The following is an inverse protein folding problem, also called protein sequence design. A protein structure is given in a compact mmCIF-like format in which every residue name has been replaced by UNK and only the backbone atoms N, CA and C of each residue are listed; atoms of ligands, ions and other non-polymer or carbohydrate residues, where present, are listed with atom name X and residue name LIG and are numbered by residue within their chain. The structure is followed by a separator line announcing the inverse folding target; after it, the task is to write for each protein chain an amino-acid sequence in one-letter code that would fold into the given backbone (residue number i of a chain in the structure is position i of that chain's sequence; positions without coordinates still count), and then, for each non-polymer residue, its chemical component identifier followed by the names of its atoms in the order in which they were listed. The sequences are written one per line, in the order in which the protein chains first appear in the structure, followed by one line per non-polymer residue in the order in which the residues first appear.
data_IF_450893860966
#
_entry.id   IF_450893860966
#
_cell.length_a   1.000
_cell.length_b   1.000
_cell.length_c   1.000
_cell.angle_alpha   90.00
_cell.angle_beta   90.00
_cell.angle_gamma   90.00
#
_symmetry.space_group_name_H-M   'P 1'
#
loop_
_entity.id
_entity.type
_entity.pdbx_description
1 polymer ?
#
# COMPACT_ATOMS: atom_id res chain seq x y z
N UNK A 1 42.00 46.77 -3.58
CA UNK A 1 41.01 45.51 -4.62
C UNK A 1 40.71 44.32 -3.38
N UNK A 2 39.46 44.30 -2.96
CA UNK A 2 39.14 42.93 -2.82
C UNK A 2 38.10 42.39 -3.92
N UNK A 3 38.19 41.06 -4.34
CA UNK A 3 37.72 40.35 -5.52
C UNK A 3 36.39 39.72 -4.56
N UNK A 4 35.41 40.27 -5.13
CA UNK A 4 34.21 39.64 -4.43
C UNK A 4 34.34 37.78 -4.69
N UNK A 5 34.27 36.62 -3.81
CA UNK A 5 33.81 34.97 -4.38
C UNK A 5 32.80 34.73 -3.82
N UNK A 6 31.92 34.81 -5.22
CA UNK A 6 30.50 34.54 -5.58
C UNK A 6 30.27 33.00 -4.75
N UNK A 7 28.83 32.88 -4.08
CA UNK A 7 28.53 31.64 -3.87
C UNK A 7 27.70 30.69 -4.86
N UNK A 8 28.73 29.72 -5.51
CA UNK A 8 28.15 29.30 -6.10
C UNK A 8 27.67 27.83 -5.49
N UNK A 9 28.18 27.78 -4.39
CA UNK A 9 28.37 26.14 -3.83
C UNK A 9 27.29 26.04 -3.04
N UNK A 10 26.33 26.99 -2.76
CA UNK A 10 25.69 26.29 -1.65
C UNK A 10 24.13 25.79 -2.74
N UNK A 11 23.97 26.35 -3.93
CA UNK A 11 22.60 26.02 -4.76
C UNK A 11 23.03 24.39 -4.63
N UNK A 12 24.43 23.77 -5.09
CA UNK A 12 24.48 22.57 -5.88
C UNK A 12 23.93 21.54 -4.89
N UNK A 13 24.57 21.74 -3.53
CA UNK A 13 24.17 20.91 -2.40
C UNK A 13 22.85 20.99 -2.35
N UNK A 14 22.03 21.89 -2.34
CA UNK A 14 20.15 21.64 -2.30
C UNK A 14 19.76 20.78 -3.25
N UNK A 15 20.25 20.88 -4.70
CA UNK A 15 19.49 19.93 -5.29
C UNK A 15 20.15 18.49 -5.13
N UNK A 16 21.30 18.06 -4.75
CA UNK A 16 21.72 16.77 -4.77
C UNK A 16 21.15 16.24 -3.97
N UNK A 17 20.83 16.66 -2.53
CA UNK A 17 19.55 16.39 -1.29
C UNK A 17 18.21 16.10 -1.65
N UNK A 18 17.90 16.97 -2.74
CA UNK A 18 16.27 16.11 -3.14
C UNK A 18 16.24 15.43 -4.45
N UNK A 19 17.50 15.67 -4.89
CA UNK A 19 17.16 14.04 -5.86
C UNK A 19 17.81 12.65 -5.27
N UNK A 20 18.46 12.66 -3.94
CA UNK A 20 19.11 11.49 -2.94
C UNK A 20 17.90 11.12 -2.70
N UNK A 21 16.92 11.94 -1.98
CA UNK A 21 15.78 11.78 -1.45
C UNK A 21 14.46 10.74 -2.62
N UNK A 22 14.20 11.76 -3.60
CA UNK A 22 13.67 11.05 -4.33
C UNK A 22 14.16 9.61 -4.96
N UNK A 23 15.38 9.46 -5.37
CA UNK A 23 15.87 7.72 -5.59
C UNK A 23 15.27 7.10 -4.79
N UNK A 24 15.57 7.25 -3.14
CA UNK A 24 15.33 6.42 -2.26
C UNK A 24 13.85 6.03 -2.52
N UNK A 25 12.84 7.18 -2.87
CA UNK A 25 11.93 6.77 -2.59
C UNK A 25 11.26 5.70 -3.74
N UNK A 26 12.01 5.88 -4.96
CA UNK A 26 11.48 5.03 -5.96
C UNK A 26 12.43 3.61 -5.81
N UNK A 27 13.09 3.81 -5.18
CA UNK A 27 14.13 2.28 -5.15
C UNK A 27 12.97 1.63 -4.17
N UNK A 28 12.10 2.07 -3.31
CA UNK A 28 11.48 1.34 -2.26
C UNK A 28 10.45 0.78 -2.99
N UNK A 29 9.82 2.06 -4.05
CA UNK A 29 8.80 1.02 -4.39
C UNK A 29 8.93 0.06 -5.57
N UNK A 30 10.09 0.30 -6.46
CA UNK A 30 10.81 -1.23 -7.03
C UNK A 30 10.95 -2.00 -6.32
N UNK A 31 11.68 -1.96 -5.48
CA UNK A 31 12.01 -3.56 -4.10
C UNK A 31 10.82 -4.08 -4.07
N UNK A 32 9.10 -3.33 -3.26
CA UNK A 32 8.03 -3.87 -3.44
C UNK A 32 7.78 -4.65 -5.25
N UNK A 33 7.39 -3.55 -6.20
CA UNK A 33 6.92 -4.47 -7.23
C UNK A 33 7.80 -5.67 -7.38
N UNK A 34 9.40 -5.71 -7.08
CA UNK A 34 10.22 -6.82 -7.40
C UNK A 34 9.48 -8.33 -6.42
N UNK A 35 9.56 -8.19 -5.38
CA UNK A 35 8.96 -8.89 -4.69
C UNK A 35 7.98 -9.57 -4.47
N UNK A 36 6.99 -8.40 -4.71
CA UNK A 36 5.46 -8.70 -5.09
C UNK A 36 5.16 -9.86 -6.28
N UNK A 37 6.21 -9.57 -7.66
CA UNK A 37 5.94 -9.95 -8.77
C UNK A 37 5.64 -11.14 -9.00
N UNK A 38 5.69 -12.10 -8.01
CA UNK A 38 5.48 -13.70 -8.17
C UNK A 38 4.41 -14.21 -7.96
N UNK A 39 3.34 -13.22 -7.09
CA UNK A 39 1.73 -13.08 -6.55
C UNK A 39 1.04 -12.86 -7.56
N UNK A 40 1.47 -12.16 -9.15
CA UNK A 40 0.57 -11.98 -10.15
C UNK A 40 0.18 -13.39 -10.40
N UNK A 41 0.71 -14.93 -9.82
CA UNK A 41 -0.02 -15.68 -10.33
C UNK A 41 -0.61 -16.10 -9.03
N UNK A 42 -1.67 -15.91 -9.11
CA UNK A 42 -2.80 -16.20 -7.77
C UNK A 42 -2.50 -17.38 -6.75
N UNK A 43 -2.20 -18.71 -7.62
CA UNK A 43 -1.97 -19.91 -6.79
C UNK A 43 -0.62 -19.51 -6.04
N UNK A 44 0.12 -18.56 -6.33
CA UNK A 44 1.84 -18.37 -5.34
C UNK A 44 1.04 -18.19 -4.35
N UNK A 45 0.63 -16.65 -4.41
CA UNK A 45 -0.12 -15.94 -3.39
C UNK A 45 -0.87 -16.96 -2.13
N UNK A 46 -2.02 -17.95 -3.02
CA UNK A 46 -2.49 -18.50 -1.98
C UNK A 46 -1.40 -19.27 -1.10
N UNK A 47 -0.12 -20.74 -2.43
CA UNK A 47 0.38 -21.00 -1.59
C UNK A 47 1.36 -20.30 -0.53
N UNK A 48 1.37 -19.44 -0.47
CA UNK A 48 2.35 -18.35 0.46
C UNK A 48 1.48 -17.76 1.10
N UNK A 49 0.36 -18.09 1.62
CA UNK A 49 -1.13 -18.45 3.34
C UNK A 49 -1.25 -16.70 2.75
N UNK A 50 -2.00 -16.46 1.67
CA UNK A 50 -2.76 -15.43 0.83
C UNK A 50 -4.33 -16.06 0.73
N UNK A 51 -4.89 -16.00 2.08
CA UNK A 51 -6.71 -15.86 1.88
C UNK A 51 -7.42 -14.69 1.18
N UNK A 52 -8.56 -15.11 0.69
CA UNK A 52 -9.59 -14.35 0.27
C UNK A 52 -10.34 -13.54 1.51
N UNK A 53 -10.27 -12.24 1.66
CA UNK A 53 -10.89 -11.92 1.93
C UNK A 53 -12.37 -11.45 2.00
N UNK A 54 -13.26 -11.77 2.85
CA UNK A 54 -14.74 -10.98 2.54
C UNK A 54 -15.23 -9.99 3.39
N UNK A 55 -15.87 -8.59 2.92
CA UNK A 55 -16.64 -8.07 4.05
C UNK A 55 -17.62 -8.88 4.92
N UNK A 56 -17.74 -8.27 6.02
CA UNK A 56 -18.88 -8.70 6.97
C UNK A 56 -20.48 -9.27 6.02
N UNK A 57 -20.74 -8.51 5.19
CA UNK A 57 -21.89 -8.78 3.91
C UNK A 57 -21.30 -10.29 3.24
N UNK A 58 -20.39 -10.53 3.21
CA UNK A 58 -19.84 -11.58 2.39
C UNK A 58 -19.15 -11.19 0.74
N UNK A 59 -19.26 -9.80 0.56
CA UNK A 59 -18.65 -9.40 -0.59
C UNK A 59 -17.12 -9.45 -0.58
N UNK A 60 -16.91 -10.13 -1.81
CA UNK A 60 -15.36 -10.09 -1.97
C UNK A 60 -14.73 -9.06 -2.94
N UNK A 61 -15.68 -8.21 -3.61
CA UNK A 61 -14.81 -7.34 -4.60
C UNK A 61 -15.15 -5.99 -4.34
N UNK A 62 -14.43 -5.02 -3.42
CA UNK A 62 -14.86 -3.90 -2.73
C UNK A 62 -15.05 -2.72 -4.05
N UNK A 63 -15.79 -2.05 -4.30
CA UNK A 63 -15.92 -0.93 -5.22
C UNK A 63 -17.44 0.34 -4.37
N UNK A 64 -17.54 1.42 -4.95
CA UNK A 64 -18.35 1.89 -4.33
C UNK A 64 -18.22 3.31 -5.59
N UNK A 65 -18.98 2.95 -6.72
CA UNK A 65 -19.57 3.61 -7.53
C UNK A 65 -20.24 5.22 -6.86
N UNK A 66 -19.69 5.82 -7.70
CA UNK A 66 -18.86 6.23 -8.79
C UNK A 66 -17.45 6.53 -8.77
N UNK A 67 -16.61 6.87 -7.53
CA UNK A 67 -15.66 6.34 -7.48
C UNK A 67 -14.48 5.85 -7.57
N UNK A 68 -14.75 4.48 -7.95
CA UNK A 68 -14.05 3.69 -8.16
C UNK A 68 -13.55 2.65 -7.23
N UNK A 69 -13.28 1.35 -7.86
CA UNK A 69 -13.20 0.02 -6.79
C UNK A 69 -11.94 0.00 -6.09
N UNK A 70 -12.08 -0.63 -5.04
CA UNK A 70 -10.46 -1.25 -4.67
C UNK A 70 -9.83 -2.75 -5.10
N UNK A 71 -11.12 -3.84 -5.36
CA UNK A 71 -11.29 -4.76 -6.08
C UNK A 71 -11.19 -5.67 -5.27
N UNK A 72 -10.47 -7.00 -5.11
CA UNK A 72 -10.63 -8.33 -4.66
C UNK A 72 -9.26 -8.41 -3.62
N UNK A 73 -9.38 -8.50 -2.12
CA UNK A 73 -8.25 -8.81 -1.55
C UNK A 73 -7.74 -10.00 -0.80
N UNK A 74 -6.83 -10.16 -1.29
CA UNK A 74 -6.04 -11.34 -0.36
C UNK A 74 -5.35 -10.80 0.63
N UNK A 75 -5.61 -11.77 1.78
CA UNK A 75 -4.69 -11.53 3.07
C UNK A 75 -4.06 -12.26 4.00
N UNK A 76 -3.17 -11.96 4.53
CA UNK A 76 -1.69 -12.55 4.81
C UNK A 76 -2.27 -12.29 6.46
N UNK A 77 -2.68 -13.40 7.37
CA UNK A 77 -3.31 -13.15 8.21
C UNK A 77 -2.37 -13.10 9.55
N UNK A 78 -0.91 -13.77 9.25
CA UNK A 78 0.16 -14.05 10.15
C UNK A 78 1.12 -13.09 9.82
N UNK A 79 0.87 -12.01 8.53
CA UNK A 79 1.58 -10.77 8.58
C UNK A 79 1.01 -9.57 9.00
N UNK A 80 -0.49 -9.69 9.34
CA UNK A 80 -1.53 -8.79 9.89
C UNK A 80 -1.01 -8.84 11.53
N UNK A 81 -1.16 -9.89 11.93
CA UNK A 81 -0.89 -10.31 13.17
C UNK A 81 0.46 -10.19 14.06
N UNK A 82 1.32 -9.62 13.03
CA UNK A 82 3.19 -9.45 13.99
C UNK A 82 3.20 -8.44 14.11
N UNK A 83 2.23 -7.03 14.10
CA UNK A 83 2.43 -5.31 14.97
C UNK A 83 3.69 -4.90 14.13
N UNK A 84 4.39 -5.51 12.81
CA UNK A 84 4.89 -4.61 11.82
C UNK A 84 4.73 -4.34 10.29
N UNK A 85 5.41 -4.03 9.94
CA UNK A 85 4.89 -3.15 8.20
C UNK A 85 6.44 -3.45 7.90
N UNK A 86 6.16 -4.41 6.46
CA UNK A 86 7.30 -4.70 5.49
C UNK A 86 7.36 -4.02 4.06
N UNK A 87 7.64 -3.14 3.57
CA UNK A 87 7.37 -2.79 2.73
C UNK A 87 7.67 -4.18 1.00
N UNK A 88 8.45 -5.10 1.61
CA UNK A 88 8.84 -6.29 1.05
C UNK A 88 7.47 -7.34 1.16
N UNK A 89 6.87 -7.42 2.24
CA UNK A 89 5.76 -8.51 2.65
C UNK A 89 4.55 -7.86 2.85
N UNK A 90 3.58 -7.12 1.81
CA UNK A 90 2.44 -6.51 2.31
C UNK A 90 1.59 -7.62 2.73
N UNK A 91 1.09 -6.74 3.87
CA UNK A 91 -0.43 -7.96 4.62
C UNK A 91 -1.50 -8.23 3.39
N UNK A 92 -1.55 -7.33 2.65
CA UNK A 92 -2.44 -7.40 1.20
C UNK A 92 -2.10 -7.85 -0.13
N UNK A 93 -2.85 -8.32 -1.28
CA UNK A 93 -2.27 -8.34 -2.53
C UNK A 93 -3.86 -8.49 -2.68
N UNK A 94 -4.16 -7.10 -3.57
CA UNK A 94 -5.33 -6.23 -4.59
C UNK A 94 -5.24 -6.53 -5.97
N UNK A 95 -6.41 -7.42 -5.88
CA UNK A 95 -6.66 -8.29 -7.15
C UNK A 95 -7.73 -7.17 -7.90
N UNK A 96 -7.75 -6.89 -9.46
CA UNK A 96 -9.08 -6.47 -9.82
C UNK A 96 -9.09 -7.70 -11.24
N UNK A 97 -10.82 -8.08 -10.98
CA UNK A 97 -11.30 -8.96 -12.23
C UNK A 97 -11.45 -8.78 -13.30
N UNK A 98 -10.90 -9.66 -14.06
CA UNK A 98 -10.67 -9.31 -15.65
C UNK A 98 -11.42 -10.39 -16.05
N UNK A 99 -12.68 -10.12 -17.14
CA UNK A 99 -13.23 -11.34 -17.30
C UNK A 99 -13.25 -12.54 -16.34
N UNK A 100 -12.21 -13.41 -16.43
CA UNK A 100 -12.19 -15.26 -15.67
C UNK A 100 -11.19 -15.25 -14.89
N UNK A 101 -10.34 -14.11 -14.91
CA UNK A 101 -9.10 -13.75 -14.39
C UNK A 101 -8.66 -12.53 -13.36
N UNK A 102 -8.22 -13.07 -12.48
CA UNK A 102 -7.69 -11.93 -11.11
C UNK A 102 -6.18 -11.24 -11.60
N UNK A 103 -6.20 -10.24 -11.38
CA UNK A 103 -4.64 -9.65 -11.96
C UNK A 103 -4.37 -8.30 -11.23
N UNK A 104 -3.44 -9.18 -10.50
CA UNK A 104 -2.88 -8.22 -9.23
C UNK A 104 -2.68 -6.49 -10.09
N UNK A 105 -3.01 -5.58 -8.94
CA UNK A 105 -3.14 -4.03 -9.24
C UNK A 105 -2.46 -3.49 -8.08
N UNK A 106 -2.60 -3.92 -7.22
CA UNK A 106 -2.08 -3.35 -6.20
C UNK A 106 -1.50 -3.92 -5.01
N UNK A 107 -0.82 -3.47 -3.39
CA UNK A 107 -0.49 -4.20 -2.24
C UNK A 107 -1.23 -3.40 -1.55
N UNK A 108 -1.59 -3.86 -0.40
CA UNK A 108 -2.23 -3.20 1.24
C UNK A 108 -1.22 -3.49 2.17
N UNK A 109 -0.99 -2.51 2.60
CA UNK A 109 -0.61 -2.85 4.44
C UNK A 109 -0.62 -2.47 5.07
N UNK A 110 -1.40 -3.28 6.61
CA UNK A 110 -2.57 -3.45 7.56
C UNK A 110 -1.48 -3.96 8.45
N UNK A 111 -2.07 -3.10 9.84
CA UNK A 111 -1.87 -3.75 11.10
C UNK A 111 -2.69 -2.98 12.41
N UNK A 112 -3.30 -4.26 13.16
CA UNK A 112 -4.20 -3.63 14.13
C UNK A 112 -3.49 -2.74 14.84
N UNK A 113 -4.51 -2.12 15.17
CA UNK A 113 -4.09 -0.91 16.22
C UNK A 113 -3.82 -1.16 17.66
N UNK A 114 -4.21 -1.84 17.81
CA UNK A 114 -3.77 -1.84 19.61
C UNK A 114 -2.39 -3.29 19.31
N UNK A 115 -2.23 -3.79 18.59
CA UNK A 115 -0.76 -4.22 18.02
C UNK A 115 0.41 -3.58 18.06
N UNK A 116 0.46 -2.88 17.46
CA UNK A 116 0.81 -1.66 16.96
C UNK A 116 1.35 -0.86 18.28
N UNK A 117 -0.10 0.09 18.86
CA UNK A 117 0.34 0.71 19.99
C UNK A 117 1.17 -0.01 21.20
N UNK A 118 1.05 -1.05 21.24
CA UNK A 118 1.81 -2.26 21.82
C UNK A 118 3.56 -2.15 22.18
N UNK A 119 4.00 -2.22 21.02
CA UNK A 119 5.32 -1.62 20.21
C UNK A 119 5.32 -0.46 19.75
N UNK A 120 4.50 0.49 19.42
CA UNK A 120 4.72 1.78 19.27
C UNK A 120 3.70 3.00 19.66
N UNK A 121 3.86 3.23 21.24
CA UNK A 121 2.39 3.85 22.09
C UNK A 121 2.36 4.98 21.25
N UNK A 122 3.16 5.84 20.53
CA UNK A 122 3.44 7.07 20.16
C UNK A 122 3.60 7.39 19.00
N UNK A 123 3.18 6.66 18.15
CA UNK A 123 3.62 6.65 16.40
C UNK A 123 2.52 6.12 15.72
N UNK A 124 1.89 6.54 14.67
CA UNK A 124 1.29 5.64 13.25
C UNK A 124 2.46 5.04 12.68
N UNK A 125 1.52 3.96 11.98
CA UNK A 125 3.10 3.25 11.18
C UNK A 125 2.83 4.15 9.85
N UNK A 126 4.53 4.09 9.38
CA UNK A 126 4.68 4.98 7.59
C UNK A 126 5.28 4.13 6.61
N UNK A 127 5.12 4.21 5.33
CA UNK A 127 5.89 3.71 4.45
C UNK A 127 5.84 4.68 3.61
N UNK A 128 6.66 5.04 2.83
CA UNK A 128 7.34 5.88 1.45
C UNK A 128 6.74 7.30 1.91
N UNK A 129 7.07 7.76 3.10
CA UNK A 129 6.58 8.96 3.55
C UNK A 129 5.12 9.66 3.87
N UNK A 130 4.16 8.23 3.96
CA UNK A 130 2.87 8.03 4.27
C UNK A 130 2.76 7.39 5.48
N UNK A 131 1.89 8.08 6.34
CA UNK A 131 1.76 7.85 7.44
C UNK A 131 0.05 7.06 7.04
N UNK A 132 -0.32 5.69 7.81
CA UNK A 132 -1.53 5.10 7.60
C UNK A 132 -2.32 5.54 8.36
N UNK A 133 -4.01 5.56 7.39
CA UNK A 133 -5.25 5.58 7.89
C UNK A 133 -5.46 4.87 8.92
N UNK A 134 -6.44 5.27 9.77
CA UNK A 134 -6.95 4.53 10.98
C UNK A 134 -8.42 3.91 10.36
N UNK A 135 -8.67 2.88 10.46
CA UNK A 135 -9.87 2.62 10.28
C UNK A 135 -10.59 1.97 11.72
N UNK A 136 -11.81 2.85 12.12
CA UNK A 136 -12.15 1.90 13.33
C UNK A 136 -12.78 1.34 13.58
N UNK A 137 -13.69 0.62 14.42
CA UNK A 137 -14.42 -0.85 15.13
C UNK A 137 -15.59 -0.78 14.09
N UNK A 138 -15.59 0.29 13.57
CA UNK A 138 -17.35 0.40 12.59
C UNK A 138 -17.50 -0.02 10.57
N UNK A 139 -15.48 -0.31 10.61
CA UNK A 139 -15.31 -0.76 9.39
C UNK A 139 -16.26 -1.64 8.68
N UNK A 140 -16.36 -1.57 7.19
CA UNK A 140 -16.86 -2.65 6.59
C UNK A 140 -16.51 -4.32 6.44
N UNK A 141 -15.56 -4.81 7.43
CA UNK A 141 -15.02 -5.97 7.56
C UNK A 141 -15.35 -6.18 8.97
N UNK A 142 -15.73 -5.62 9.98
CA UNK A 142 -16.03 -6.04 11.29
C UNK A 142 -15.04 -6.53 11.65
N UNK A 143 -13.91 -5.99 11.66
CA UNK A 143 -13.04 -6.15 12.33
C UNK A 143 -12.52 -5.34 13.57
N UNK A 144 -11.50 -5.49 14.66
CA UNK A 144 -11.02 -4.64 15.22
C UNK A 144 -10.60 -3.47 14.53
N UNK A 145 -9.93 -1.83 15.37
CA UNK A 145 -9.55 -1.02 14.73
C UNK A 145 -8.26 -1.41 13.96
N UNK A 146 -8.05 -0.79 12.83
CA UNK A 146 -6.54 -1.50 12.26
C UNK A 146 -6.26 -0.68 11.23
N UNK A 147 -4.69 0.10 11.43
CA UNK A 147 -3.72 1.33 10.48
C UNK A 147 -3.64 0.49 8.55
N UNK A 148 -4.45 0.67 7.87
CA UNK A 148 -3.85 0.66 6.14
C UNK A 148 -3.42 1.45 5.53
N UNK A 149 -2.08 1.03 4.62
CA UNK A 149 -1.78 1.92 3.25
C UNK A 149 -2.02 1.39 2.18
N UNK A 150 -2.82 1.87 1.14
CA UNK A 150 -2.91 0.97 -0.02
C UNK A 150 -1.87 1.58 -0.94
N UNK A 151 -1.48 0.92 -1.53
CA UNK A 151 -0.57 1.17 -2.82
C UNK A 151 -0.56 0.76 -4.59
N UNK A 152 -1.07 1.56 -5.11
CA UNK A 152 -1.42 0.87 -6.67
C UNK A 152 0.05 0.93 -7.29
N UNK A 153 0.57 -0.04 -7.31
CA UNK A 153 2.40 -0.80 -7.68
C UNK A 153 1.80 -1.49 -9.25
N UNK A 154 0.87 -1.73 -9.48
CA UNK A 154 0.72 -2.58 -10.40
C UNK A 154 -0.02 -2.30 -11.93
N UNK A 155 -1.17 -1.18 -11.20
CA UNK A 155 -2.14 -0.19 -12.09
C UNK A 155 -1.74 0.99 -11.83
N UNK A 156 -1.60 1.92 -12.29
CA UNK A 156 -1.98 3.49 -12.18
C UNK A 156 -2.92 3.85 -11.65
N UNK A 157 -3.45 4.56 -10.71
CA UNK A 157 -4.43 4.91 -10.22
C UNK A 157 -4.36 6.61 -10.39
N UNK A 158 -5.45 7.24 -11.53
CA UNK A 158 -5.40 8.48 -11.59
C UNK A 158 -5.51 9.54 -10.67
N UNK A 159 -5.97 9.05 -9.21
CA UNK A 159 -6.37 9.60 -7.92
C UNK A 159 -5.11 9.76 -6.68
N UNK A 160 -4.11 9.35 -7.36
CA UNK A 160 -2.72 8.70 -6.41
C UNK A 160 -2.45 7.51 -6.36
N UNK A 161 -1.23 7.50 -6.17
CA UNK A 161 -0.25 6.06 -5.92
C UNK A 161 -0.82 5.27 -4.27
N UNK A 162 -1.50 6.46 -3.60
CA UNK A 162 -1.81 5.85 -2.16
C UNK A 162 -3.15 6.19 -1.69
N UNK A 163 -3.99 6.34 -2.59
CA UNK A 163 -5.90 6.36 -2.91
C UNK A 163 -6.22 5.17 -2.35
N UNK A 164 -7.16 5.00 -1.88
CA UNK A 164 -7.87 3.68 -1.97
C UNK A 164 -8.43 2.80 -3.07
N UNK A 165 -9.65 4.31 -3.79
CA UNK A 165 -10.31 4.09 -4.61
C UNK A 165 -9.71 4.62 -5.82
N UNK A 166 -9.61 3.61 -6.72
CA UNK A 166 -9.35 3.57 -8.48
C UNK A 166 -10.34 3.44 -9.48
N UNK A 167 -10.49 4.67 -9.98
CA UNK A 167 -11.80 5.12 -10.93
C UNK A 167 -11.63 3.89 -11.86
N UNK A 168 -10.22 3.29 -12.64
CA UNK A 168 -10.10 1.97 -13.54
C UNK A 168 -10.09 0.82 -12.79
N UNK A 169 -10.81 0.00 -11.95
CA UNK A 169 -10.83 -1.05 -11.17
C UNK A 169 -12.65 -0.68 -11.18
N UNK A 170 -13.30 -1.70 -11.49
CA UNK A 170 -14.72 -2.24 -11.07
C UNK A 170 -14.44 -3.55 -10.60
N UNK A 171 -16.03 -4.05 -9.71
CA UNK A 171 -16.36 -4.98 -9.78
C UNK A 171 -17.22 -5.73 -11.14
N UNK A 172 -16.92 -6.76 -11.06
CA UNK A 172 -18.66 -7.74 -11.61
C UNK A 172 -19.67 -7.64 -11.36
N UNK A 173 -20.90 -6.85 -11.68
CA UNK A 173 -22.33 -6.97 -11.49
C UNK A 173 -22.72 -7.98 -11.33
#
# INVERSE_FOLDING_TARGET
MLKRVTPILAVAALVLLATAASASARASLQDVRHSTAKFRHLAVAKHDGYGLLKDAAGIACIDNPPVGGMGVHYVNGTLVGDASVNPRKPEALVYQPIHHHLRLVAVEYVVFQDAWKAVHPNRKPELFGRKFELLGADNRYGLPPFYELHAWIWKHNPRGMFDDWNRRVQCPA
#
